data_IF_448079623286
#
_entry.id   IF_448079623286
#
_cell.length_a   1.000
_cell.length_b   1.000
_cell.length_c   1.000
_cell.angle_alpha   90.00
_cell.angle_beta   90.00
_cell.angle_gamma   90.00
#
_symmetry.space_group_name_H-M   'P 1'
#
loop_
_entity.id
_entity.type
_entity.pdbx_description
1 polymer ?
#
# COMPACT_ATOMS: atom_id res chain seq x y z
N UNK A 1 -56.99 -11.64 -12.66
CA UNK A 1 -56.08 -12.36 -11.60
C UNK A 1 -55.07 -12.89 -12.73
N UNK A 2 -53.94 -12.04 -13.60
CA UNK A 2 -52.93 -12.03 -14.33
C UNK A 2 -52.23 -11.11 -14.73
N UNK A 3 -52.35 -9.63 -14.04
CA UNK A 3 -50.93 -8.94 -14.48
C UNK A 3 -50.18 -8.64 -12.92
N UNK A 4 -50.36 -8.95 -11.84
CA UNK A 4 -49.27 -9.15 -10.59
C UNK A 4 -48.40 -9.85 -11.29
N UNK A 5 -48.58 -11.25 -11.64
CA UNK A 5 -47.47 -12.20 -11.71
C UNK A 5 -46.82 -12.00 -12.67
N UNK A 6 -47.15 -11.25 -14.01
CA UNK A 6 -45.94 -11.05 -14.57
C UNK A 6 -44.95 -9.32 -14.39
N UNK A 7 -45.57 -8.81 -13.37
CA UNK A 7 -45.14 -7.64 -12.83
C UNK A 7 -43.63 -8.21 -11.97
N UNK A 8 -44.18 -8.97 -10.99
CA UNK A 8 -42.46 -9.15 -10.46
C UNK A 8 -41.26 -10.09 -10.88
N UNK A 9 -41.45 -10.54 -12.11
CA UNK A 9 -40.03 -10.97 -12.49
C UNK A 9 -39.37 -9.65 -13.30
N UNK A 10 -40.44 -8.49 -13.83
CA UNK A 10 -40.13 -7.66 -14.49
C UNK A 10 -39.34 -6.69 -13.41
N UNK A 11 -40.09 -6.21 -12.92
CA UNK A 11 -39.67 -5.67 -11.70
C UNK A 11 -38.12 -5.92 -11.17
N UNK A 12 -37.79 -7.32 -10.78
CA UNK A 12 -36.93 -8.08 -10.36
C UNK A 12 -35.39 -7.52 -11.33
N UNK A 13 -35.62 -8.08 -12.60
CA UNK A 13 -35.23 -7.85 -13.64
C UNK A 13 -34.55 -6.04 -13.70
N UNK A 14 -35.15 -5.25 -13.64
CA UNK A 14 -35.25 -3.70 -13.39
C UNK A 14 -33.97 -3.46 -12.23
N UNK A 15 -34.23 -4.16 -11.02
CA UNK A 15 -34.02 -4.29 -9.86
C UNK A 15 -32.37 -4.43 -9.93
N UNK A 16 -32.12 -6.25 -10.65
CA UNK A 16 -30.83 -6.14 -11.00
C UNK A 16 -29.92 -5.53 -11.85
N UNK A 17 -30.63 -4.93 -12.88
CA UNK A 17 -29.98 -4.31 -13.68
C UNK A 17 -29.14 -2.80 -13.36
N UNK A 18 -30.30 -2.20 -12.53
CA UNK A 18 -30.32 -1.08 -11.40
C UNK A 18 -28.84 -1.56 -10.76
N UNK A 19 -28.82 -2.14 -10.15
CA UNK A 19 -27.49 -2.74 -9.17
C UNK A 19 -26.17 -3.01 -10.33
N UNK A 20 -26.67 -3.62 -11.07
CA UNK A 20 -25.01 -4.22 -12.43
C UNK A 20 -24.61 -2.79 -13.03
N UNK A 21 -25.93 -1.28 -12.93
CA UNK A 21 -24.84 -0.06 -13.67
C UNK A 21 -24.62 0.55 -12.48
N UNK A 22 -25.13 0.77 -11.00
CA UNK A 22 -24.83 1.44 -9.69
C UNK A 22 -23.35 0.63 -9.94
N UNK A 23 -23.26 -0.38 -9.62
CA UNK A 23 -21.98 -0.92 -8.96
C UNK A 23 -20.68 -0.62 -10.39
N UNK A 24 -21.20 -0.66 -12.09
CA UNK A 24 -20.25 -0.21 -12.44
C UNK A 24 -19.68 0.87 -12.70
N UNK A 25 -20.67 1.69 -12.28
CA UNK A 25 -20.30 3.23 -12.08
C UNK A 25 -19.57 3.71 -11.08
N UNK A 26 -20.14 3.39 -10.06
CA UNK A 26 -19.38 4.05 -7.98
C UNK A 26 -18.72 2.88 -8.33
N UNK A 27 -18.86 1.68 -8.54
CA UNK A 27 -17.62 0.69 -8.02
C UNK A 27 -17.82 0.11 -6.35
N UNK A 28 -18.50 0.71 -5.81
CA UNK A 28 -19.88 0.73 -4.34
C UNK A 28 -20.56 0.07 -5.18
N UNK A 29 -20.68 -1.49 -4.64
CA UNK A 29 -21.62 -2.69 -4.15
C UNK A 29 -22.31 -2.48 -3.26
N UNK A 30 -23.41 -0.87 -3.00
CA UNK A 30 -24.27 -1.28 -1.83
C UNK A 30 -25.25 -2.24 -1.84
N UNK A 31 -24.94 -3.12 -1.06
CA UNK A 31 -25.86 -4.46 -0.64
C UNK A 31 -26.56 -3.98 -0.06
N UNK A 32 -27.39 -3.05 -0.21
CA UNK A 32 -28.64 -2.74 0.53
C UNK A 32 -29.75 -4.01 0.20
N UNK A 33 -29.95 -4.67 1.24
CA UNK A 33 -30.61 -5.83 1.43
C UNK A 33 -32.43 -5.47 0.81
N UNK A 34 -32.63 -5.46 -0.12
CA UNK A 34 -33.85 -5.29 -0.43
C UNK A 34 -34.86 -6.91 -0.93
N UNK A 35 -34.43 -7.86 -0.18
CA UNK A 35 -35.35 -8.60 -0.21
C UNK A 35 -36.38 -8.50 1.25
N UNK A 36 -37.74 -7.93 0.51
CA UNK A 36 -38.70 -7.59 0.75
C UNK A 36 -39.88 -7.90 0.01
N UNK A 37 -39.86 -9.58 -0.26
CA UNK A 37 -40.87 -9.96 -1.08
C UNK A 37 -42.69 -9.48 -0.53
N UNK A 38 -43.06 -8.33 0.07
CA UNK A 38 -44.27 -8.16 0.06
C UNK A 38 -44.68 -6.51 0.16
N UNK A 39 -43.92 -6.05 -0.79
CA UNK A 39 -44.58 -4.40 -0.85
C UNK A 39 -45.41 -4.51 -2.68
N UNK A 40 -46.29 -3.35 -2.79
CA UNK A 40 -47.19 -3.75 -4.10
C UNK A 40 -46.24 -3.08 -4.70
N UNK A 41 -46.85 -3.63 -6.11
CA UNK A 41 -45.48 -3.39 -7.38
C UNK A 41 -45.50 -1.51 -7.83
N UNK A 42 -46.79 -1.09 -7.57
CA UNK A 42 -46.66 0.17 -7.48
C UNK A 42 -45.68 1.33 -6.36
N UNK A 43 -44.81 0.59 -4.96
CA UNK A 43 -44.28 0.94 -3.96
C UNK A 43 -42.93 1.08 -4.63
N UNK A 44 -42.63 -0.69 -5.41
CA UNK A 44 -41.61 -0.88 -5.18
C UNK A 44 -40.91 -0.18 -6.55
N UNK A 45 -41.71 0.24 -7.54
CA UNK A 45 -41.42 0.63 -8.47
C UNK A 45 -40.88 2.24 -8.29
N UNK A 46 -41.63 3.09 -7.20
CA UNK A 46 -41.40 4.36 -6.72
C UNK A 46 -39.79 4.43 -5.40
N UNK A 47 -39.41 2.88 -5.51
CA UNK A 47 -38.03 2.75 -4.45
C UNK A 47 -37.30 2.96 -5.75
N UNK A 48 -37.51 2.12 -7.00
CA UNK A 48 -36.43 1.87 -7.64
C UNK A 48 -36.28 3.52 -8.73
N UNK A 49 -37.31 3.96 -8.75
CA UNK A 49 -36.89 5.92 -9.54
C UNK A 49 -36.48 6.49 -8.49
N UNK A 50 -36.50 6.12 -7.06
CA UNK A 50 -36.21 7.02 -6.27
C UNK A 50 -34.27 6.93 -6.27
N UNK A 51 -34.45 5.39 -6.45
CA UNK A 51 -32.50 4.90 -6.62
C UNK A 51 -31.75 5.64 -7.73
N UNK A 52 -32.59 5.44 -9.15
CA UNK A 52 -32.25 5.90 -9.90
C UNK A 52 -31.78 7.05 -10.29
N UNK A 53 -32.98 8.07 -9.43
CA UNK A 53 -32.43 9.63 -9.18
C UNK A 53 -31.61 9.67 -8.19
N UNK A 54 -31.41 9.07 -7.53
CA UNK A 54 -29.95 8.92 -6.18
C UNK A 54 -28.88 8.93 -7.17
N UNK A 55 -28.66 8.01 -7.85
CA UNK A 55 -27.29 7.28 -8.95
C UNK A 55 -27.48 8.82 -9.95
N UNK A 56 -28.37 9.24 -10.26
CA UNK A 56 -28.12 10.46 -11.49
C UNK A 56 -27.51 11.48 -10.98
N UNK A 57 -27.75 12.00 -9.29
CA UNK A 57 -27.06 12.81 -8.65
C UNK A 57 -26.07 12.62 -8.01
N UNK A 58 -25.45 11.30 -8.32
CA UNK A 58 -24.48 11.02 -7.62
C UNK A 58 -23.36 10.84 -8.86
N UNK A 59 -23.90 10.49 -10.22
CA UNK A 59 -23.03 10.16 -11.10
C UNK A 59 -23.20 11.40 -12.18
N UNK A 60 -22.00 12.29 -12.71
CA UNK A 60 -22.66 13.17 -13.67
C UNK A 60 -22.50 12.58 -15.30
N UNK A 61 -21.45 11.16 -14.83
CA UNK A 61 -22.36 10.22 -16.55
C UNK A 61 -23.17 10.23 -16.74
N UNK A 62 -24.02 9.57 -15.85
CA UNK A 62 -25.14 8.85 -15.73
C UNK A 62 -26.23 10.31 -15.70
N UNK A 63 -26.51 11.35 -15.56
CA UNK A 63 -26.93 12.47 -16.09
C UNK A 63 -26.69 12.78 -17.25
N UNK A 64 -25.11 12.85 -17.85
CA UNK A 64 -25.07 13.01 -19.25
C UNK A 64 -25.38 12.05 -20.32
N UNK A 65 -25.97 10.84 -19.53
CA UNK A 65 -26.61 9.50 -20.83
C UNK A 65 -27.41 9.82 -20.89
N UNK A 66 -28.29 10.62 -19.37
CA UNK A 66 -29.40 10.33 -19.45
C UNK A 66 -30.18 11.98 -20.48
N UNK A 67 -29.60 12.66 -20.46
CA UNK A 67 -29.17 13.65 -21.46
C UNK A 67 -29.15 13.87 -22.75
N UNK A 68 -28.07 12.79 -23.40
CA UNK A 68 -28.02 12.38 -24.54
C UNK A 68 -29.48 11.61 -25.20
N UNK A 69 -29.83 10.66 -24.06
CA UNK A 69 -31.20 10.13 -24.80
C UNK A 69 -32.26 10.54 -25.03
N UNK A 70 -32.25 12.13 -24.16
CA UNK A 70 -33.33 12.52 -24.70
C UNK A 70 -33.06 13.47 -25.97
N UNK A 71 -31.78 14.21 -25.84
CA UNK A 71 -31.66 14.85 -26.73
C UNK A 71 -31.36 14.14 -28.05
N UNK A 72 -30.96 12.82 -28.40
CA UNK A 72 -30.64 12.40 -29.53
C UNK A 72 -30.98 10.72 -29.22
N UNK A 73 -32.37 10.12 -29.39
CA UNK A 73 -32.92 9.05 -29.02
C UNK A 73 -33.10 7.89 -30.26
N UNK A 74 -32.44 8.59 -31.42
CA UNK A 74 -31.85 7.93 -32.71
C UNK A 74 -30.40 7.17 -32.09
N UNK A 75 -29.90 7.87 -31.67
CA UNK A 75 -28.27 6.95 -31.45
C UNK A 75 -28.44 5.67 -30.65
N UNK A 76 -29.36 5.50 -29.78
CA UNK A 76 -29.66 5.21 -29.18
C UNK A 76 -30.85 3.39 -29.65
N UNK A 77 -31.18 4.13 -30.53
CA UNK A 77 -32.06 3.16 -31.47
C UNK A 77 -31.37 3.19 -32.96
N UNK A 78 -30.06 3.15 -32.62
CA UNK A 78 -29.45 2.66 -33.82
C UNK A 78 -30.18 1.49 -34.90
N UNK A 79 -31.02 2.13 -36.21
CA UNK A 79 -31.23 1.36 -37.03
C UNK A 79 -30.24 0.58 -37.52
N UNK A 80 -29.97 -0.75 -37.17
CA UNK A 80 -29.27 -2.05 -37.53
C UNK A 80 -29.15 -2.41 -38.92
N UNK A 81 -29.93 -1.62 -39.47
CA UNK A 81 -29.94 -1.61 -41.22
C UNK A 81 -28.77 -0.65 -41.51
N UNK A 82 -27.95 0.11 -40.59
CA UNK A 82 -26.68 1.10 -41.37
C UNK A 82 -25.57 0.89 -41.02
N UNK A 83 -25.81 0.01 -39.79
CA UNK A 83 -24.39 -0.47 -39.17
C UNK A 83 -22.98 -1.28 -40.26
N UNK A 84 -24.00 -1.98 -41.42
CA UNK A 84 -23.41 -2.90 -41.74
C UNK A 84 -22.57 -2.69 -43.12
N UNK A 85 -22.68 -0.87 -43.67
CA UNK A 85 -22.06 -0.48 -44.92
C UNK A 85 -21.17 -0.21 -45.26
N UNK A 86 -19.95 -0.49 -44.33
CA UNK A 86 -18.52 -0.58 -44.48
C UNK A 86 -18.62 -1.31 -45.92
N UNK A 87 -17.53 -0.52 -46.86
CA UNK A 87 -17.28 -0.76 -47.91
C UNK A 87 -16.79 -2.13 -47.68
N UNK A 88 -16.46 -3.69 -48.80
CA UNK A 88 -15.82 -4.69 -48.35
C UNK A 88 -14.30 -4.27 -47.99
N UNK A 89 -13.90 -3.25 -48.98
CA UNK A 89 -12.58 -3.10 -49.11
C UNK A 89 -11.88 -2.44 -48.21
N UNK A 90 -13.00 -1.57 -47.29
CA UNK A 90 -12.47 -0.78 -46.03
C UNK A 90 -12.56 -1.88 -44.52
N UNK A 91 -13.11 -3.04 -44.38
CA UNK A 91 -13.25 -4.14 -43.36
C UNK A 91 -11.75 -4.88 -43.80
N UNK A 92 -11.32 -5.42 -44.80
CA UNK A 92 -10.34 -5.69 -44.93
C UNK A 92 -9.24 -4.94 -44.43
N UNK A 93 -9.18 -3.84 -44.85
CA UNK A 93 -8.02 -2.99 -44.56
C UNK A 93 -7.68 -3.23 -42.84
N UNK A 94 -9.17 -2.89 -42.30
CA UNK A 94 -8.48 -2.78 -40.35
C UNK A 94 -8.88 -3.52 -40.24
N UNK A 95 -9.32 -5.35 -40.50
CA UNK A 95 -8.32 -6.52 -40.58
C UNK A 95 -7.29 -6.95 -40.66
N UNK A 96 -6.48 -6.38 -41.81
CA UNK A 96 -5.27 -5.97 -42.56
C UNK A 96 -4.56 -5.39 -41.47
N UNK A 97 -4.86 -4.34 -40.61
CA UNK A 97 -3.85 -3.69 -39.80
C UNK A 97 -3.97 -4.41 -38.17
N UNK A 98 -5.07 -4.96 -38.06
CA UNK A 98 -5.61 -5.81 -37.05
C UNK A 98 -4.85 -7.15 -36.78
N UNK A 99 -3.97 -7.66 -38.24
CA UNK A 99 -3.74 -8.73 -38.30
C UNK A 99 -2.56 -9.34 -37.16
N UNK A 100 -1.60 -8.46 -36.97
CA UNK A 100 -1.09 -8.62 -35.60
C UNK A 100 -1.24 -8.73 -34.61
N UNK A 101 -2.24 -7.97 -34.23
CA UNK A 101 -3.18 -8.11 -33.05
C UNK A 101 -3.66 -9.30 -32.64
N UNK A 102 -4.53 -9.82 -33.95
CA UNK A 102 -4.99 -11.12 -33.58
C UNK A 102 -4.31 -12.33 -33.10
N UNK A 103 -3.65 -12.69 -34.03
CA UNK A 103 -2.36 -13.38 -33.80
C UNK A 103 -1.88 -13.34 -32.61
N UNK A 104 -1.56 -12.06 -32.09
CA UNK A 104 -0.81 -12.08 -30.47
C UNK A 104 -1.81 -12.48 -29.84
N UNK A 105 -3.31 -12.23 -29.85
CA UNK A 105 -4.13 -12.49 -28.81
C UNK A 105 -4.31 -13.99 -28.75
N UNK A 106 -4.62 -14.46 -30.08
CA UNK A 106 -4.23 -15.77 -30.15
C UNK A 106 -3.41 -16.48 -29.61
N UNK A 107 -2.04 -16.38 -29.65
CA UNK A 107 -1.05 -16.41 -29.21
C UNK A 107 -1.05 -17.07 -27.19
N UNK A 108 -1.76 -15.38 -27.31
CA UNK A 108 -1.74 -15.20 -25.62
C UNK A 108 -2.94 -16.08 -24.89
N UNK A 109 -3.83 -16.17 -25.66
CA UNK A 109 -5.07 -17.34 -25.10
C UNK A 109 -4.82 -18.61 -25.30
N UNK A 110 -4.16 -18.73 -25.94
CA UNK A 110 -3.44 -20.28 -26.00
C UNK A 110 -2.69 -20.74 -24.87
N UNK A 111 -1.35 -19.81 -24.55
CA UNK A 111 -0.78 -19.36 -24.05
C UNK A 111 -1.14 -19.29 -22.38
N UNK A 112 -2.30 -18.76 -22.15
CA UNK A 112 -3.11 -18.84 -21.28
C UNK A 112 -3.87 -20.16 -20.64
N UNK A 113 -4.51 -20.75 -22.32
CA UNK A 113 -5.58 -22.01 -21.39
C UNK A 113 -3.76 -23.44 -21.45
N UNK A 114 -2.94 -22.67 -21.93
CA UNK A 114 -1.53 -23.98 -21.36
C UNK A 114 -1.15 -23.93 -20.19
N UNK A 115 -1.54 -22.76 -19.57
CA UNK A 115 -0.59 -22.39 -17.54
C UNK A 115 -1.42 -23.07 -17.06
N UNK A 116 -1.42 -24.65 -16.34
CA UNK A 116 -2.31 -25.24 -15.54
C UNK A 116 -2.17 -24.47 -14.50
N UNK A 117 -3.20 -24.08 -13.93
CA UNK A 117 -3.06 -23.14 -12.56
C UNK A 117 -2.00 -24.52 -11.25
N UNK A 118 -1.31 -23.39 -10.75
CA UNK A 118 -0.50 -24.43 -10.00
C UNK A 118 -1.26 -25.30 -8.93
N UNK A 119 -1.17 -26.57 -9.06
CA UNK A 119 -2.09 -27.48 -7.70
C UNK A 119 -1.87 -26.42 -6.38
N UNK A 120 -2.97 -26.14 -5.82
CA UNK A 120 -3.03 -25.59 -4.70
C UNK A 120 -2.79 -26.13 -3.15
N UNK A 121 -2.33 -27.68 -3.42
CA UNK A 121 -1.81 -28.34 -2.39
C UNK A 121 -0.32 -27.72 -2.16
N UNK A 122 0.35 -27.35 -3.06
CA UNK A 122 1.98 -26.97 -3.07
C UNK A 122 2.06 -25.62 -2.46
N UNK A 123 0.94 -24.98 -2.46
CA UNK A 123 1.04 -23.37 -1.26
C UNK A 123 0.61 -23.72 -0.24
N UNK A 124 -0.29 -24.81 0.32
CA UNK A 124 -0.27 -25.10 1.69
C UNK A 124 0.92 -25.07 2.68
N UNK A 125 2.14 -25.64 1.86
CA UNK A 125 3.62 -24.93 3.09
C UNK A 125 3.46 -23.61 3.01
N UNK A 126 3.63 -22.92 2.61
CA UNK A 126 3.47 -21.41 2.71
C UNK A 126 2.92 -20.85 3.77
N UNK A 127 1.76 -21.44 3.25
CA UNK A 127 0.50 -20.42 4.74
C UNK A 127 1.31 -21.17 6.20
N UNK A 128 1.57 -22.52 5.77
CA UNK A 128 2.20 -22.75 7.22
C UNK A 128 3.62 -21.83 7.65
N UNK A 129 4.56 -21.51 6.76
CA UNK A 129 5.74 -21.00 7.25
C UNK A 129 5.26 -19.62 7.88
N UNK A 130 4.00 -18.77 7.68
CA UNK A 130 3.84 -17.70 8.05
C UNK A 130 3.42 -17.71 9.41
N UNK A 131 3.16 -18.80 10.35
CA UNK A 131 2.90 -18.55 11.25
C UNK A 131 4.13 -19.05 11.85
N UNK A 132 5.52 -19.28 11.11
CA UNK A 132 7.17 -20.29 11.97
C UNK A 132 7.72 -18.05 11.77
N UNK A 133 7.70 -17.32 10.92
CA UNK A 133 7.72 -16.35 10.38
C UNK A 133 7.25 -14.77 11.63
N UNK A 134 6.03 -15.44 11.87
CA UNK A 134 5.54 -14.27 12.96
C UNK A 134 6.42 -14.60 14.07
N UNK A 135 6.73 -15.71 14.58
CA UNK A 135 7.09 -16.64 15.86
C UNK A 135 9.02 -16.02 16.00
N UNK A 136 9.19 -16.23 14.66
CA UNK A 136 10.53 -15.31 14.71
C UNK A 136 10.82 -13.69 14.56
N UNK A 137 9.88 -13.12 14.18
CA UNK A 137 9.78 -11.94 13.81
C UNK A 137 9.51 -10.87 15.53
N UNK A 138 8.61 -11.90 16.21
CA UNK A 138 8.68 -11.50 17.46
C UNK A 138 10.06 -11.88 18.70
N UNK A 139 10.54 -12.80 18.41
CA UNK A 139 11.63 -13.15 19.09
C UNK A 139 12.51 -11.86 18.79
N UNK A 140 12.95 -11.97 17.21
CA UNK A 140 13.60 -11.11 16.72
C UNK A 140 13.64 -9.47 17.60
N UNK A 141 12.36 -8.85 17.45
CA UNK A 141 12.16 -7.64 18.24
C UNK A 141 12.53 -7.44 20.08
N UNK A 142 12.12 -8.35 20.39
CA UNK A 142 12.82 -8.84 21.92
C UNK A 142 14.08 -8.70 22.44
N UNK A 143 15.03 -9.42 20.58
CA UNK A 143 16.49 -9.83 20.77
C UNK A 143 16.61 -8.00 20.39
N UNK A 144 16.60 -7.38 19.35
CA UNK A 144 16.71 -6.17 19.32
C UNK A 144 16.61 -5.27 20.11
N UNK A 145 15.50 -5.10 21.01
CA UNK A 145 15.16 -4.78 22.30
C UNK A 145 16.15 -4.82 23.40
N UNK A 146 16.55 -5.77 24.11
CA UNK A 146 17.74 -6.65 24.79
C UNK A 146 19.10 -5.87 24.61
N UNK A 147 19.45 -6.14 23.05
CA UNK A 147 20.68 -5.65 22.49
C UNK A 147 20.84 -4.18 22.39
N UNK A 148 19.51 -3.33 22.68
CA UNK A 148 19.49 -1.98 22.41
C UNK A 148 19.76 -1.77 24.03
N UNK A 149 19.10 -2.18 24.67
CA UNK A 149 19.05 -1.84 26.61
C UNK A 149 20.77 -2.17 27.03
N UNK A 150 21.55 -3.33 26.30
CA UNK A 150 22.90 -3.60 26.83
C UNK A 150 23.54 -2.82 26.11
N UNK A 151 23.67 -2.06 25.03
CA UNK A 151 24.46 -1.11 24.21
C UNK A 151 24.17 0.09 25.45
N UNK A 152 23.38 0.73 25.52
CA UNK A 152 22.91 1.68 26.62
C UNK A 152 23.79 1.26 27.91
N UNK A 153 23.66 0.40 28.49
CA UNK A 153 24.33 0.16 29.59
C UNK A 153 25.98 0.11 29.67
N UNK A 154 26.17 -0.58 28.52
CA UNK A 154 27.42 -0.78 28.07
C UNK A 154 28.02 0.71 27.87
N UNK A 155 27.90 1.53 27.20
CA UNK A 155 28.06 2.83 27.10
C UNK A 155 28.59 3.73 27.86
N UNK A 156 27.41 3.56 29.17
CA UNK A 156 27.56 4.30 30.10
C UNK A 156 28.73 4.06 31.13
N UNK A 157 28.73 2.76 31.24
CA UNK A 157 29.89 2.05 31.97
C UNK A 157 31.10 2.18 31.74
N UNK A 158 31.82 2.37 30.41
CA UNK A 158 32.24 2.82 29.51
C UNK A 158 32.78 4.55 29.63
N UNK A 159 31.38 5.25 29.63
CA UNK A 159 31.50 6.39 30.13
C UNK A 159 31.87 6.82 31.60
N UNK A 160 31.64 6.33 32.23
CA UNK A 160 32.39 6.17 33.65
C UNK A 160 33.59 6.18 34.02
N UNK A 161 33.80 5.00 33.54
CA UNK A 161 35.14 4.26 33.63
C UNK A 161 36.23 5.31 32.71
N UNK A 162 35.49 5.64 31.66
CA UNK A 162 36.52 7.02 30.85
C UNK A 162 36.74 8.33 31.86
N UNK A 163 35.59 8.82 32.26
CA UNK A 163 35.82 10.08 33.37
C UNK A 163 36.47 9.71 34.78
N UNK A 164 36.27 8.38 35.02
CA UNK A 164 36.79 8.15 36.45
C UNK A 164 38.13 7.73 36.73
N UNK A 165 38.65 7.17 35.34
CA UNK A 165 39.67 6.00 35.23
C UNK A 165 40.52 7.31 34.15
N UNK A 166 40.19 6.93 33.44
CA UNK A 166 41.19 7.65 32.05
C UNK A 166 41.25 9.59 32.82
N UNK A 167 40.61 9.37 32.52
CA UNK A 167 40.47 11.29 32.66
C UNK A 167 41.16 11.69 34.27
N UNK A 168 40.10 11.26 35.01
CA UNK A 168 40.77 11.40 36.65
C UNK A 168 41.96 10.97 36.94
N UNK A 169 42.82 9.52 36.06
CA UNK A 169 44.21 9.38 36.61
C UNK A 169 45.06 10.62 36.04
N UNK A 170 44.72 11.12 34.33
CA UNK A 170 45.44 12.10 33.93
C UNK A 170 45.64 13.20 34.69
N UNK A 171 44.51 13.57 35.50
CA UNK A 171 44.86 15.14 35.73
C UNK A 171 45.34 14.79 37.06
N UNK A 172 45.26 13.57 37.71
CA UNK A 172 46.12 13.60 38.77
C UNK A 172 47.70 13.02 39.05
N UNK A 173 47.70 12.37 37.53
CA UNK A 173 49.09 12.26 36.88
C UNK A 173 49.67 13.78 36.53
N UNK A 174 48.88 14.61 35.89
CA UNK A 174 49.75 15.92 35.34
C UNK A 174 49.58 16.41 36.60
N UNK A 175 49.04 16.78 37.42
CA UNK A 175 49.67 17.45 38.52
C UNK A 175 50.33 17.19 39.66
N UNK A 176 50.72 15.58 39.48
CA UNK A 176 52.11 15.17 40.20
C UNK A 176 53.14 15.30 39.68
N UNK A 177 53.49 15.60 37.96
CA UNK A 177 54.34 15.99 37.69
C UNK A 177 54.34 17.30 37.78
N UNK A 178 53.78 18.25 37.61
CA UNK A 178 53.83 19.64 37.92
C UNK A 178 54.56 19.60 39.40
N UNK A 179 53.99 18.90 40.63
CA UNK A 179 54.92 18.77 41.89
C UNK A 179 56.02 18.74 41.43
N UNK A 180 56.42 17.30 41.00
CA UNK A 180 57.55 17.31 40.78
C UNK A 180 58.44 18.45 39.46
N UNK A 181 58.06 18.48 39.24
CA UNK A 181 58.71 19.51 38.44
C UNK A 181 59.21 20.76 39.11
N UNK A 182 58.01 21.15 39.80
CA UNK A 182 58.60 22.38 41.14
C UNK A 182 59.44 22.13 41.70
N UNK A 183 59.92 21.16 42.45
CA UNK A 183 60.74 20.13 43.29
C UNK A 183 62.05 19.95 42.60
N UNK A 184 61.96 19.37 41.74
CA UNK A 184 63.13 19.00 40.34
C UNK A 184 63.73 20.88 40.12
N UNK A 185 62.79 22.58 39.81
CA UNK A 185 63.32 23.47 39.74
C UNK A 185 64.15 23.85 40.75
N UNK A 186 63.57 23.48 42.24
CA UNK A 186 64.25 24.05 43.36
C UNK A 186 65.52 23.26 43.45
N UNK A 187 65.69 21.96 43.51
CA UNK A 187 66.62 21.14 43.62
C UNK A 187 68.12 21.84 42.54
N UNK A 188 67.70 21.91 41.53
CA UNK A 188 68.70 22.59 40.47
C UNK A 188 68.73 24.05 40.49
N UNK A 189 68.38 25.06 41.33
CA UNK A 189 68.29 26.05 42.31
C UNK A 189 69.31 26.09 43.22
N UNK A 190 69.29 25.12 44.16
CA UNK A 190 69.99 24.75 44.94
C UNK A 190 71.70 24.01 44.92
N UNK A 191 71.29 23.04 43.68
CA UNK A 191 72.84 22.76 43.34
C UNK A 191 73.62 23.59 42.66
N UNK A 192 72.99 24.90 41.97
CA UNK A 192 73.55 25.58 40.87
C UNK A 192 73.96 26.94 42.14
N UNK A 193 73.43 26.74 43.03
CA UNK A 193 73.72 28.02 44.38
C UNK A 193 75.05 27.15 44.84
N UNK A 194 74.98 25.84 45.67
CA UNK A 194 76.02 25.68 46.13
C UNK A 194 77.40 24.80 44.88
N UNK A 195 77.15 25.16 43.83
CA UNK A 195 78.38 24.87 42.81
C UNK A 195 79.09 26.58 43.08
N UNK A 196 78.57 27.51 42.66
CA UNK A 196 79.05 28.99 43.10
C UNK A 196 79.54 28.84 44.05
N UNK A 197 78.93 28.73 45.12
CA UNK A 197 79.83 28.62 46.46
C UNK A 197 80.99 28.15 46.32
N UNK A 198 81.49 26.75 45.88
CA UNK A 198 82.53 25.49 46.13
C UNK A 198 83.35 26.58 44.31
N UNK A 199 82.94 26.30 43.57
CA UNK A 199 83.91 27.41 42.36
C UNK A 199 84.13 29.03 42.98
N UNK A 200 84.18 29.15 43.94
CA UNK A 200 84.13 30.55 44.38
C UNK A 200 85.47 30.72 46.04
N UNK A 201 85.17 29.72 46.13
CA UNK A 201 86.55 28.79 47.32
C UNK A 201 87.63 28.33 46.36
#
# INVERSE_FOLDING_TARGET
>A
MSQDNVSEPTLDLLESRLRRIGFALTGEGDATDLSQDARPAAARLRTLERQLDNLTAKSQTAAQVLALHHEHPSVFHADTSSRHQLAPASLASVVLAHAQSYQRLSQQSSALSNLSVPDPTSLVPLVNLQARIDKVAVKHSEMTQQAAALRTRSAQLLELWYQSGVLGMSERWTHWEECLRDVEILVRRMEAARKREIDAV
#
